data_IF_739232593398
#
_entry.id   IF_739232593398
#
_cell.length_a   1.000
_cell.length_b   1.000
_cell.length_c   1.000
_cell.angle_alpha   90.00
_cell.angle_beta   90.00
_cell.angle_gamma   90.00
#
_symmetry.space_group_name_H-M   'P 1'
#
loop_
_entity.id
_entity.type
_entity.pdbx_description
1 polymer ?
#
# COMPACT_ATOMS: atom_id res chain seq x y z
N UNK A 1 35.13 -43.75 9.02
CA UNK A 1 34.26 -43.55 10.00
C UNK A 1 32.85 -43.72 9.74
N UNK A 2 31.99 -43.57 10.50
CA UNK A 2 31.02 -44.76 11.42
C UNK A 2 29.44 -43.89 10.33
N UNK A 3 29.06 -44.52 9.64
CA UNK A 3 27.54 -44.30 8.98
C UNK A 3 26.67 -44.59 9.93
N UNK A 4 25.51 -43.66 10.30
CA UNK A 4 24.81 -43.82 11.58
C UNK A 4 23.24 -43.14 10.54
N UNK A 5 22.40 -44.11 10.33
CA UNK A 5 20.51 -44.21 9.72
C UNK A 5 20.28 -43.95 10.85
N UNK A 6 19.04 -42.87 10.65
CA UNK A 6 17.34 -43.33 11.99
C UNK A 6 16.88 -43.36 11.30
N UNK A 7 15.83 -43.88 12.28
CA UNK A 7 14.58 -44.73 11.76
C UNK A 7 13.43 -44.07 11.94
N UNK A 8 12.40 -44.48 11.06
CA UNK A 8 10.87 -43.81 11.08
C UNK A 8 10.19 -44.41 12.17
N UNK A 9 9.47 -43.43 12.84
CA UNK A 9 8.67 -43.66 14.12
C UNK A 9 6.94 -43.06 13.76
N UNK A 10 6.00 -43.64 13.66
CA UNK A 10 4.72 -43.53 13.45
C UNK A 10 4.08 -43.21 14.60
N UNK A 11 3.28 -42.23 14.36
CA UNK A 11 2.73 -41.58 16.26
C UNK A 11 1.06 -41.46 15.86
N UNK A 12 0.22 -42.32 16.66
CA UNK A 12 -1.27 -42.50 16.22
C UNK A 12 -1.76 -41.27 16.51
N UNK A 13 -2.97 -40.79 15.98
CA UNK A 13 -4.19 -39.68 16.18
C UNK A 13 -4.81 -39.90 16.98
N UNK A 14 -5.28 -39.37 18.08
CA UNK A 14 -5.91 -39.96 19.03
C UNK A 14 -7.40 -38.89 18.90
N UNK A 15 -8.56 -39.49 18.00
CA UNK A 15 -9.63 -38.14 18.48
C UNK A 15 -10.26 -37.98 19.88
N UNK A 16 -10.19 -36.80 20.06
CA UNK A 16 -11.16 -37.29 21.16
C UNK A 16 -11.97 -35.62 20.67
N UNK A 17 -13.56 -36.20 20.67
CA UNK A 17 -14.86 -34.86 20.84
C UNK A 17 -14.87 -34.03 21.88
N UNK A 18 -14.99 -32.70 22.34
CA UNK A 18 -15.22 -31.81 23.35
C UNK A 18 -16.53 -31.55 22.99
N UNK A 19 -17.17 -31.36 24.09
CA UNK A 19 -18.50 -31.37 24.35
C UNK A 19 -18.23 -29.43 24.89
N UNK A 20 -19.72 -28.83 24.16
CA UNK A 20 -20.19 -27.90 24.39
C UNK A 20 -20.99 -27.83 26.27
N UNK A 21 -20.16 -26.82 27.24
CA UNK A 21 -21.07 -26.30 28.09
C UNK A 21 -19.96 -25.14 28.93
N UNK A 22 -20.23 -24.06 29.17
CA UNK A 22 -21.31 -23.12 29.99
C UNK A 22 -20.91 -22.52 31.08
N UNK A 23 -21.31 -21.26 31.25
CA UNK A 23 -20.76 -19.87 32.00
C UNK A 23 -20.90 -20.01 33.08
N UNK A 24 -20.07 -19.38 34.12
CA UNK A 24 -19.81 -19.03 35.31
C UNK A 24 -18.43 -18.53 35.88
N UNK A 25 -18.45 -17.62 37.14
CA UNK A 25 -17.76 -16.35 37.31
C UNK A 25 -16.56 -16.84 38.52
N UNK A 26 -15.54 -15.74 38.11
CA UNK A 26 -14.53 -15.44 39.47
C UNK A 26 -14.13 -15.96 40.17
N UNK A 27 -12.77 -16.07 40.73
CA UNK A 27 -11.73 -15.40 41.74
C UNK A 27 -10.36 -16.01 41.44
N UNK A 28 -9.17 -15.24 41.45
CA UNK A 28 -8.02 -15.20 42.36
C UNK A 28 -7.42 -16.13 42.30
N UNK A 29 -5.98 -16.32 42.19
CA UNK A 29 -5.04 -15.94 42.06
C UNK A 29 -3.44 -16.28 41.85
N UNK A 30 -2.91 -15.91 41.02
CA UNK A 30 -1.10 -15.91 40.85
C UNK A 30 -0.74 -17.20 40.19
N UNK A 31 -0.23 -16.72 38.78
CA UNK A 31 2.09 -17.09 38.65
C UNK A 31 1.87 -16.81 37.54
N UNK A 32 3.37 -16.48 36.89
CA UNK A 32 4.23 -15.71 36.31
C UNK A 32 3.89 -16.61 34.89
N UNK A 33 3.63 -15.64 33.91
CA UNK A 33 4.33 -15.37 32.76
C UNK A 33 5.03 -16.36 31.86
N UNK A 34 4.99 -17.02 31.10
CA UNK A 34 5.63 -17.24 29.67
C UNK A 34 4.35 -17.38 28.56
N UNK A 35 3.97 -16.52 27.91
CA UNK A 35 3.47 -16.19 26.67
C UNK A 35 3.88 -15.87 25.54
N UNK A 36 4.00 -17.05 24.94
CA UNK A 36 4.42 -17.01 23.34
C UNK A 36 3.20 -16.12 22.49
N UNK A 37 3.55 -15.56 21.46
CA UNK A 37 2.53 -14.64 20.86
C UNK A 37 1.34 -15.42 20.15
N UNK A 38 0.12 -14.93 20.21
CA UNK A 38 -1.05 -15.32 20.00
C UNK A 38 -1.69 -14.63 19.08
N UNK A 39 -1.70 -15.38 18.39
CA UNK A 39 -2.33 -15.39 16.71
C UNK A 39 -3.72 -14.95 17.01
N UNK A 40 -4.09 -13.48 16.71
CA UNK A 40 -5.50 -12.80 16.55
C UNK A 40 -5.99 -13.20 15.44
N UNK A 41 -6.54 -14.58 15.06
CA UNK A 41 -7.98 -14.99 14.20
C UNK A 41 -8.82 -13.41 13.85
N UNK A 42 -8.98 -12.58 12.88
CA UNK A 42 -10.30 -12.23 12.98
C UNK A 42 -11.09 -12.82 11.97
N UNK A 43 -12.38 -12.82 12.87
CA UNK A 43 -13.50 -13.60 12.48
C UNK A 43 -13.87 -12.73 10.93
N UNK A 44 -14.09 -13.45 10.04
CA UNK A 44 -14.32 -13.00 8.56
C UNK A 44 -16.16 -12.88 8.56
N UNK A 45 -16.54 -11.72 9.20
CA UNK A 45 -18.13 -11.73 9.34
C UNK A 45 -18.75 -11.63 7.67
N UNK A 46 -19.07 -12.34 6.56
CA UNK A 46 -19.11 -12.09 5.33
C UNK A 46 -20.46 -11.20 5.56
N UNK A 47 -20.62 -10.35 5.54
CA UNK A 47 -22.09 -9.02 5.64
C UNK A 47 -22.37 -8.97 3.78
N UNK A 48 -23.33 -9.49 3.55
CA UNK A 48 -23.67 -8.62 1.77
C UNK A 48 -24.20 -6.98 2.26
N UNK A 49 -22.75 -6.22 2.34
CA UNK A 49 -23.44 -4.77 2.16
C UNK A 49 -23.92 -4.19 0.91
N UNK A 50 -25.05 -3.10 1.35
CA UNK A 50 -25.22 -2.55 -0.39
C UNK A 50 -24.09 -1.48 -0.55
N UNK A 51 -23.85 -1.64 -2.18
CA UNK A 51 -23.00 -0.75 -2.55
C UNK A 51 -23.15 0.23 -2.08
N UNK A 52 -21.60 0.65 -1.23
CA UNK A 52 -21.24 2.49 -0.76
C UNK A 52 -21.48 3.19 -2.05
N UNK A 53 -22.16 4.30 -1.48
CA UNK A 53 -22.52 5.36 -2.39
C UNK A 53 -21.52 6.57 -2.40
N UNK A 54 -21.02 6.52 -3.63
CA UNK A 54 -19.97 7.96 -3.86
C UNK A 54 -20.53 8.88 -3.53
N UNK A 55 -19.65 9.87 -2.66
CA UNK A 55 -19.87 11.09 -2.06
C UNK A 55 -18.83 12.04 -2.65
N UNK A 56 -17.63 11.87 -2.94
CA UNK A 56 -16.44 12.58 -3.81
C UNK A 56 -15.92 12.16 -4.81
N UNK A 57 -14.94 12.95 -5.27
CA UNK A 57 -14.39 12.34 -6.65
C UNK A 57 -14.86 12.56 -7.89
N UNK A 58 -13.83 12.84 -8.65
CA UNK A 58 -14.19 13.07 -9.99
C UNK A 58 -15.25 11.99 -11.09
N UNK A 59 -15.81 11.61 -11.74
CA UNK A 59 -16.28 10.87 -12.59
C UNK A 59 -15.17 10.13 -13.45
N UNK A 60 -14.77 8.84 -13.65
CA UNK A 60 -13.54 8.39 -14.61
C UNK A 60 -14.35 8.67 -15.82
N UNK A 61 -13.65 9.20 -16.71
CA UNK A 61 -14.10 9.06 -18.44
C UNK A 61 -13.67 7.70 -19.08
N UNK A 62 -14.39 7.61 -20.24
CA UNK A 62 -14.02 6.14 -21.04
C UNK A 62 -13.56 6.03 -21.40
N UNK A 63 -12.35 5.36 -21.34
CA UNK A 63 -11.06 5.37 -22.42
C UNK A 63 -9.83 4.02 -21.55
N UNK A 64 -8.93 4.02 -22.55
CA UNK A 64 -7.62 3.52 -22.16
C UNK A 64 -6.71 4.11 -21.35
N UNK A 65 -5.89 4.02 -20.89
CA UNK A 65 -4.79 4.35 -19.53
C UNK A 65 -3.86 3.61 -19.43
N UNK A 66 -2.74 4.12 -19.53
CA UNK A 66 -1.35 3.44 -19.64
C UNK A 66 -0.20 4.28 -19.24
N UNK A 67 0.64 3.03 -18.42
CA UNK A 67 1.37 3.76 -17.96
C UNK A 67 2.42 2.82 -17.66
N UNK A 68 4.18 2.96 -17.97
CA UNK A 68 4.84 2.17 -18.19
C UNK A 68 6.52 2.69 -17.16
N UNK A 69 7.05 1.86 -16.99
CA UNK A 69 8.55 2.37 -16.49
C UNK A 69 9.29 2.61 -17.16
N UNK A 70 10.09 3.38 -16.96
CA UNK A 70 11.41 3.37 -18.37
C UNK A 70 12.88 2.46 -17.59
N UNK A 71 13.23 2.50 -16.89
CA UNK A 71 14.46 1.93 -16.53
C UNK A 71 13.81 0.21 -15.58
N UNK A 72 14.99 -0.85 -15.56
CA UNK A 72 14.33 -1.87 -15.30
C UNK A 72 15.43 -2.10 -13.58
N UNK A 73 14.28 -2.87 -12.94
CA UNK A 73 14.93 -3.46 -11.61
C UNK A 73 14.68 -4.81 -11.97
N UNK A 74 15.76 -5.53 -11.34
CA UNK A 74 16.01 -6.72 -10.96
C UNK A 74 15.58 -7.19 -12.16
N UNK A 75 16.09 -6.37 -13.55
CA UNK A 75 16.04 -7.34 -14.97
C UNK A 75 14.41 -6.96 -15.49
N UNK A 76 13.68 -6.38 -15.06
CA UNK A 76 11.93 -6.23 -14.89
C UNK A 76 11.56 -4.63 -15.20
N UNK A 77 11.05 -4.34 -15.58
CA UNK A 77 9.80 -2.73 -15.62
C UNK A 77 8.58 -2.89 -15.27
N UNK A 78 7.81 -2.06 -14.85
CA UNK A 78 6.07 -2.40 -14.88
C UNK A 78 5.71 -1.84 -16.05
N UNK A 79 4.73 -2.41 -16.44
CA UNK A 79 3.30 -1.84 -17.77
C UNK A 79 2.17 -1.86 -17.09
N UNK A 80 1.30 -1.15 -17.42
CA UNK A 80 -0.32 -0.63 -16.39
C UNK A 80 -1.08 -0.59 -17.78
N UNK A 81 -2.17 -1.19 -18.12
CA UNK A 81 -3.32 -0.54 -18.53
C UNK A 81 -4.53 -0.83 -17.96
N UNK A 82 -5.24 0.58 -17.76
CA UNK A 82 -6.20 0.20 -16.89
C UNK A 82 -7.51 0.73 -18.29
N UNK A 83 -8.75 -0.02 -18.44
CA UNK A 83 -9.78 0.34 -19.39
C UNK A 83 -10.91 0.72 -17.95
N UNK A 84 -11.77 1.84 -18.78
CA UNK A 84 -12.94 2.27 -18.39
C UNK A 84 -13.88 2.58 -19.20
N UNK A 85 -15.04 1.94 -19.25
CA UNK A 85 -16.42 2.09 -19.63
C UNK A 85 -17.47 2.02 -18.61
N UNK A 86 -18.15 3.30 -19.13
CA UNK A 86 -19.48 3.87 -18.20
C UNK A 86 -18.95 4.39 -16.69
N UNK A 87 -18.14 4.86 -16.71
CA UNK A 87 -17.31 5.25 -15.35
C UNK A 87 -16.97 4.29 -14.37
N UNK A 88 -16.51 2.98 -14.85
CA UNK A 88 -16.20 1.98 -14.37
C UNK A 88 -15.08 1.56 -14.77
N UNK A 89 -14.01 1.11 -13.83
CA UNK A 89 -12.66 0.46 -14.29
C UNK A 89 -13.17 -1.08 -14.78
N UNK A 90 -13.17 -1.06 -15.71
CA UNK A 90 -13.76 -2.69 -16.10
C UNK A 90 -12.37 -3.65 -16.69
N UNK A 91 -11.16 -3.17 -17.27
CA UNK A 91 -10.44 -3.93 -17.11
C UNK A 91 -9.12 -3.84 -16.15
N UNK A 92 -8.18 -4.39 -15.86
CA UNK A 92 -6.54 -3.85 -15.16
C UNK A 92 -5.56 -5.17 -15.96
N UNK A 93 -4.52 -4.40 -16.27
CA UNK A 93 -3.45 -5.06 -16.52
C UNK A 93 -1.89 -4.70 -16.82
N UNK A 94 -2.07 -4.49 -15.23
CA UNK A 94 -0.61 -4.48 -14.69
C UNK A 94 0.30 -5.92 -15.21
N UNK A 95 1.49 -5.62 -15.35
CA UNK A 95 2.67 -6.71 -15.71
C UNK A 95 3.75 -6.09 -15.12
N UNK A 96 4.54 -7.33 -14.85
CA UNK A 96 6.41 -7.08 -14.94
C UNK A 96 7.00 -7.05 -16.32
N UNK A 97 7.43 -6.68 -17.11
CA UNK A 97 8.17 -7.23 -18.22
C UNK A 97 9.71 -7.49 -18.54
N UNK A 98 10.49 -8.36 -18.94
CA UNK A 98 12.18 -8.32 -19.22
C UNK A 98 12.21 -6.81 -20.46
N UNK A 99 13.09 -6.85 -20.72
CA UNK A 99 13.90 -6.14 -22.06
C UNK A 99 13.46 -6.74 -23.40
N UNK A 100 13.21 -8.25 -23.33
CA UNK A 100 12.60 -8.91 -24.40
C UNK A 100 10.77 -8.99 -24.67
N UNK A 101 10.23 -7.81 -23.72
CA UNK A 101 8.78 -7.66 -23.61
C UNK A 101 8.38 -9.05 -22.89
N UNK A 102 8.88 -10.15 -22.54
CA UNK A 102 8.73 -11.24 -21.59
C UNK A 102 7.91 -10.98 -20.59
N UNK A 103 6.73 -11.42 -20.09
CA UNK A 103 6.34 -11.68 -18.85
C UNK A 103 6.48 -12.28 -17.48
N UNK A 104 6.81 -11.42 -16.92
CA UNK A 104 6.92 -11.87 -15.32
C UNK A 104 6.22 -13.35 -14.85
N UNK A 105 5.06 -13.05 -15.32
CA UNK A 105 4.07 -14.09 -14.78
C UNK A 105 4.90 -16.04 -15.53
N UNK A 106 5.76 -15.56 -16.60
CA UNK A 106 6.11 -16.43 -17.39
C UNK A 106 7.27 -17.13 -17.15
N UNK A 107 8.15 -16.06 -16.05
CA UNK A 107 9.88 -16.56 -15.71
C UNK A 107 9.32 -17.61 -14.63
N UNK A 108 9.58 -19.15 -14.75
CA UNK A 108 9.26 -20.14 -13.78
C UNK A 108 10.32 -20.16 -12.89
N UNK A 109 11.49 -19.44 -13.18
CA UNK A 109 12.42 -19.58 -12.09
C UNK A 109 12.44 -18.57 -11.13
N UNK A 110 11.85 -17.48 -11.86
CA UNK A 110 11.50 -16.35 -10.65
C UNK A 110 10.68 -16.50 -9.60
N UNK A 111 9.42 -17.05 -10.26
CA UNK A 111 8.38 -17.88 -9.63
C UNK A 111 8.45 -18.76 -8.57
N UNK A 112 9.34 -19.74 -8.95
CA UNK A 112 9.91 -20.93 -8.16
C UNK A 112 10.34 -20.01 -6.56
N UNK A 113 11.35 -19.11 -6.88
CA UNK A 113 12.88 -18.56 -6.21
C UNK A 113 11.30 -17.44 -5.28
N UNK A 114 11.20 -17.06 -5.74
CA UNK A 114 10.00 -15.92 -5.03
C UNK A 114 8.99 -16.55 -3.81
N UNK A 115 8.28 -18.15 -4.12
CA UNK A 115 7.53 -18.62 -3.79
C UNK A 115 8.38 -19.53 -2.47
N UNK A 116 9.53 -19.89 -2.53
CA UNK A 116 10.16 -20.60 -1.47
C UNK A 116 10.41 -19.50 -0.48
N UNK A 117 10.46 -18.49 -0.69
CA UNK A 117 11.02 -16.84 0.18
C UNK A 117 9.82 -16.48 1.00
N UNK A 118 8.53 -16.08 -0.03
CA UNK A 118 7.50 -15.27 0.39
C UNK A 118 6.27 -16.11 0.31
N UNK A 119 6.23 -16.95 0.34
CA UNK A 119 4.64 -18.04 -0.03
C UNK A 119 3.94 -17.59 -1.74
N UNK A 120 4.16 -16.51 -1.97
CA UNK A 120 3.59 -16.02 -3.07
C UNK A 120 4.92 -15.63 -4.56
N UNK A 121 4.19 -15.87 -5.72
CA UNK A 121 4.88 -15.60 -7.24
C UNK A 121 4.52 -14.55 -7.45
N UNK A 122 5.02 -14.31 -8.69
CA UNK A 122 4.41 -13.17 -9.89
C UNK A 122 3.46 -13.71 -10.65
N UNK A 123 2.79 -15.56 -10.93
CA UNK A 123 1.81 -15.41 -10.94
C UNK A 123 0.74 -15.35 -10.48
N UNK A 124 0.77 -15.30 -9.31
CA UNK A 124 -0.54 -15.20 -7.96
C UNK A 124 -0.73 -13.81 -8.18
N UNK A 125 0.32 -13.19 -7.52
CA UNK A 125 0.29 -11.20 -7.24
C UNK A 125 -0.17 -10.77 -8.28
N UNK A 126 0.90 -11.12 -9.21
CA UNK A 126 -0.22 -9.68 -10.58
C UNK A 126 -1.58 -10.36 -10.84
N UNK A 127 -2.13 -11.16 -10.96
CA UNK A 127 -3.52 -11.91 -10.85
C UNK A 127 -4.28 -11.18 -10.02
N UNK A 128 -3.96 -11.29 -8.37
CA UNK A 128 -5.06 -11.05 -7.23
C UNK A 128 -4.70 -9.04 -7.22
N UNK A 129 -3.81 -8.64 -7.52
CA UNK A 129 -3.88 -7.14 -7.45
C UNK A 129 -4.99 -6.75 -8.93
N UNK A 130 -4.78 -7.30 -10.31
CA UNK A 130 -5.41 -6.84 -11.22
C UNK A 130 -6.65 -6.81 -10.84
N UNK A 131 -7.50 -8.47 -10.28
CA UNK A 131 -8.22 -9.07 -9.75
C UNK A 131 -9.37 -7.61 -8.69
N UNK A 132 -8.14 -7.20 -7.83
CA UNK A 132 -8.87 -6.49 -6.64
C UNK A 132 -8.79 -5.16 -7.16
N UNK A 133 -8.49 -4.65 -8.18
CA UNK A 133 -8.39 -3.11 -8.59
C UNK A 133 -9.88 -2.86 -9.27
N UNK A 134 -10.15 -3.79 -10.08
CA UNK A 134 -11.28 -4.04 -10.88
C UNK A 134 -12.75 -4.32 -9.88
N UNK A 135 -12.02 -4.55 -8.53
CA UNK A 135 -13.71 -5.06 -7.93
C UNK A 135 -13.53 -3.84 -6.94
N UNK A 136 -12.23 -3.24 -6.87
CA UNK A 136 -12.46 -2.10 -5.64
C UNK A 136 -12.76 -0.68 -6.18
N UNK A 137 -12.30 -0.75 -7.37
CA UNK A 137 -13.17 0.62 -8.28
C UNK A 137 -11.97 1.90 -7.81
N UNK A 138 -11.06 1.78 -6.77
CA UNK A 138 -9.92 2.67 -6.05
C UNK A 138 -8.45 2.05 -5.84
N UNK A 139 -7.63 2.63 -6.27
CA UNK A 139 -6.23 2.30 -5.82
C UNK A 139 -5.89 1.82 -4.19
N UNK A 140 -6.50 2.70 -3.09
CA UNK A 140 -6.92 2.62 -1.31
C UNK A 140 -7.40 1.41 -1.82
N UNK A 141 -8.72 1.14 -2.23
CA UNK A 141 -8.92 -0.40 -1.75
C UNK A 141 -8.42 -1.67 -2.68
N UNK A 142 -7.41 -1.55 -3.05
CA UNK A 142 -6.65 -2.59 -3.24
C UNK A 142 -5.81 -3.12 -2.17
N UNK A 143 -6.24 -4.79 -2.18
CA UNK A 143 -5.28 -5.46 -1.01
C UNK A 143 -3.92 -5.15 -1.05
N UNK A 144 -3.42 -5.63 -0.39
CA UNK A 144 -1.65 -5.93 0.10
C UNK A 144 -1.80 -6.84 0.16
N UNK A 145 -1.25 -7.81 -1.15
CA UNK A 145 -0.72 -9.42 -1.11
C UNK A 145 0.55 -9.37 -0.42
N UNK A 146 0.32 -10.52 1.16
CA UNK A 146 1.19 -11.25 1.89
C UNK A 146 2.10 -12.05 0.81
N UNK A 147 4.21 -11.39 1.43
CA UNK A 147 4.99 -11.82 0.29
C UNK A 147 5.41 -10.77 -0.28
N UNK A 148 4.29 -10.02 -1.02
CA UNK A 148 4.33 -9.06 -2.77
C UNK A 148 4.25 -7.89 -1.81
N UNK A 149 4.53 -7.30 -0.59
CA UNK A 149 4.27 -5.97 -0.10
C UNK A 149 4.51 -4.51 -0.69
N UNK A 150 5.90 -4.87 -1.07
CA UNK A 150 6.43 -3.82 -2.36
C UNK A 150 5.44 -3.31 -4.16
N UNK A 151 5.37 -4.60 -4.16
CA UNK A 151 4.77 -5.18 -5.46
C UNK A 151 3.12 -4.61 -5.60
N UNK A 152 2.50 -4.51 -4.29
CA UNK A 152 1.47 -4.13 -4.02
C UNK A 152 0.98 -2.88 -3.58
N UNK A 153 2.45 -1.92 -3.15
CA UNK A 153 2.40 -0.43 -3.14
C UNK A 153 3.36 0.07 -4.69
N UNK A 154 3.70 -0.56 -5.30
CA UNK A 154 4.28 0.34 -6.64
C UNK A 154 2.58 0.33 -7.49
N UNK A 155 2.09 -1.19 -7.36
CA UNK A 155 0.57 -1.32 -7.89
C UNK A 155 0.07 -0.38 -7.57
N UNK A 156 -0.67 -0.07 -6.34
CA UNK A 156 -1.59 0.85 -6.08
C UNK A 156 -0.82 2.36 -6.10
N UNK A 157 0.34 3.10 -6.35
CA UNK A 157 0.29 3.93 -6.85
C UNK A 157 0.24 4.33 -8.08
N UNK A 158 0.67 3.14 -8.74
CA UNK A 158 -0.16 3.58 -10.58
C UNK A 158 -0.86 3.49 -10.60
N UNK A 159 -2.06 2.63 -10.10
CA UNK A 159 -3.37 2.54 -10.40
C UNK A 159 -3.46 4.21 -9.95
N UNK A 160 -3.02 4.51 -8.80
CA UNK A 160 -4.08 5.96 -8.49
C UNK A 160 -3.54 7.20 -8.98
N UNK A 161 -2.41 6.85 -10.34
CA UNK A 161 -1.86 7.71 -11.36
C UNK A 161 -3.01 7.65 -12.39
N UNK A 162 -3.35 6.44 -12.68
CA UNK A 162 -4.23 5.83 -14.07
C UNK A 162 -5.82 6.22 -13.77
N UNK A 163 -5.99 6.21 -12.57
CA UNK A 163 -7.40 6.90 -11.36
C UNK A 163 -7.30 8.34 -12.23
N UNK A 164 -6.38 9.06 -11.88
CA UNK A 164 -6.32 10.38 -11.68
C UNK A 164 -6.07 11.20 -14.08
N UNK A 165 -5.43 10.25 -14.14
CA UNK A 165 -5.29 10.61 -15.66
C UNK A 165 -6.61 9.75 -16.28
N UNK A 166 -7.49 9.25 -15.89
CA UNK A 166 -8.74 8.90 -16.05
C UNK A 166 -10.02 9.99 -15.90
N UNK A 167 -9.66 10.81 -14.70
CA UNK A 167 -10.63 11.65 -14.24
C UNK A 167 -10.44 13.10 -14.92
N UNK A 168 -8.89 12.70 -15.67
CA UNK A 168 -8.76 14.06 -16.74
C UNK A 168 -9.23 14.26 -17.79
N UNK A 169 -9.50 12.88 -18.02
CA UNK A 169 -9.88 12.46 -19.59
C UNK A 169 -8.01 12.34 -20.26
N UNK A 170 -7.14 12.31 -19.85
CA UNK A 170 -5.45 12.28 -20.49
C UNK A 170 -5.16 10.91 -20.80
N UNK A 171 -5.35 10.52 -22.19
CA UNK A 171 -4.93 9.13 -22.43
C UNK A 171 -3.50 9.14 -22.94
N UNK A 172 -2.81 9.92 -22.53
CA UNK A 172 -1.13 10.09 -23.02
C UNK A 172 -0.39 8.87 -22.17
N UNK A 173 0.42 8.08 -22.42
CA UNK A 173 1.15 7.33 -21.39
C UNK A 173 1.81 7.54 -20.02
N UNK A 174 1.55 7.35 -19.10
CA UNK A 174 2.14 8.24 -18.19
C UNK A 174 3.56 7.45 -17.89
N UNK A 175 5.08 7.97 -18.09
CA UNK A 175 6.10 7.55 -18.14
C UNK A 175 6.60 7.84 -16.85
N UNK A 176 7.00 6.62 -15.93
CA UNK A 176 8.00 6.65 -14.29
C UNK A 176 9.30 6.17 -14.93
N UNK A 177 10.43 7.74 -14.44
CA UNK A 177 11.47 7.38 -14.52
C UNK A 177 12.41 6.81 -13.73
N UNK A 178 11.27 5.41 -12.87
CA UNK A 178 11.99 4.79 -11.74
C UNK A 178 13.28 4.76 -11.61
N UNK A 179 14.00 5.21 -10.65
CA UNK A 179 15.40 5.19 -10.12
C UNK A 179 16.10 6.24 -10.86
N UNK A 180 15.39 7.09 -11.66
CA UNK A 180 16.46 8.05 -11.93
C UNK A 180 16.90 9.33 -10.76
N UNK A 181 18.19 9.73 -10.62
CA UNK A 181 18.64 10.64 -10.37
C UNK A 181 17.68 11.57 -9.68
N UNK A 182 16.89 12.02 -8.80
CA UNK A 182 16.73 13.09 -7.95
C UNK A 182 16.56 14.17 -8.77
N UNK A 183 15.79 15.07 -8.67
CA UNK A 183 16.06 16.54 -9.16
C UNK A 183 16.25 17.69 -8.23
N UNK A 184 16.52 18.09 -7.96
CA UNK A 184 16.66 19.26 -6.67
C UNK A 184 15.33 20.29 -7.13
N UNK A 185 14.56 20.44 -5.84
CA UNK A 185 13.46 20.96 -5.73
C UNK A 185 12.12 21.10 -4.86
N UNK A 186 11.09 21.39 -4.58
CA UNK A 186 10.15 20.97 -3.99
C UNK A 186 9.12 20.43 -4.59
N UNK A 187 8.57 19.41 -4.33
CA UNK A 187 7.36 18.31 -5.00
C UNK A 187 6.11 18.82 -4.08
N UNK A 188 4.82 18.69 -4.20
CA UNK A 188 4.00 18.92 -3.73
C UNK A 188 2.71 18.17 -4.09
N UNK A 189 2.02 17.41 -3.03
CA UNK A 189 0.71 16.75 -3.35
C UNK A 189 -0.34 17.03 -2.60
N UNK A 190 -1.47 17.21 -3.13
CA UNK A 190 -2.49 17.40 -2.05
C UNK A 190 -4.03 16.52 -2.36
N UNK A 191 -4.80 15.73 -1.59
CA UNK A 191 -5.87 15.81 -1.68
C UNK A 191 -7.29 16.41 -1.96
N UNK A 192 -7.92 16.42 -3.00
CA UNK A 192 -9.04 17.70 -3.25
C UNK A 192 -10.01 17.38 -2.40
N UNK A 193 -10.24 15.96 -1.87
CA UNK A 193 -11.89 15.50 -1.29
C UNK A 193 -11.41 15.18 0.39
N UNK A 194 -12.32 15.66 1.15
CA UNK A 194 -12.17 15.07 3.07
C UNK A 194 -12.44 13.74 2.31
N UNK A 195 -11.83 13.16 3.92
CA UNK A 195 -12.31 11.63 4.41
C UNK A 195 -12.12 11.65 5.66
N UNK A 196 -13.45 11.39 6.11
CA UNK A 196 -13.78 11.70 7.78
C UNK A 196 -13.55 13.21 7.63
N UNK A 197 -13.68 14.24 7.30
CA UNK A 197 -13.26 15.40 7.86
C UNK A 197 -11.79 15.95 7.79
N UNK A 198 -11.19 15.22 6.59
CA UNK A 198 -9.87 15.58 6.29
C UNK A 198 -9.19 15.24 5.11
N UNK A 199 -8.38 15.98 4.60
CA UNK A 199 -7.60 15.78 3.15
C UNK A 199 -6.18 15.54 3.64
N UNK A 200 -5.27 15.09 2.86
CA UNK A 200 -4.04 15.21 2.62
C UNK A 200 -3.23 16.47 2.50
N UNK A 201 -2.32 17.27 2.77
CA UNK A 201 -1.02 17.63 2.18
C UNK A 201 0.47 17.05 2.50
N UNK A 202 0.88 17.11 1.39
CA UNK A 202 1.89 16.59 1.60
C UNK A 202 3.21 17.45 0.60
N UNK A 203 4.60 17.56 0.86
CA UNK A 203 5.38 18.24 0.52
C UNK A 203 6.84 17.59 0.68
N UNK A 204 7.93 17.45 0.00
CA UNK A 204 9.03 17.38 -0.27
C UNK A 204 10.21 17.62 -0.94
N UNK A 205 11.13 18.23 0.09
CA UNK A 205 12.00 19.03 -0.79
C UNK A 205 13.56 17.88 -1.14
N UNK A 206 13.94 18.19 -1.81
CA UNK A 206 15.42 17.64 -2.57
C UNK A 206 16.32 18.51 -2.91
N UNK A 207 17.32 17.94 -2.12
CA UNK A 207 18.52 18.74 -2.71
C UNK A 207 19.90 18.05 -2.91
N UNK A 208 20.70 18.39 -3.71
CA UNK A 208 21.99 17.41 -3.87
C UNK A 208 21.21 16.16 -4.37
N UNK A 209 20.72 16.03 -5.04
CA UNK A 209 19.85 15.02 -5.79
C UNK A 209 19.53 14.07 -3.96
N UNK A 210 19.28 14.33 -3.06
CA UNK A 210 19.04 13.66 -1.98
C UNK A 210 17.63 14.25 -1.14
N UNK A 211 15.92 13.66 -0.64
CA UNK A 211 14.87 14.16 0.46
C UNK A 211 15.61 14.48 1.25
N UNK A 212 15.91 16.32 1.80
CA UNK A 212 16.44 16.62 3.09
C UNK A 212 14.93 16.85 3.92
N UNK A 213 14.05 16.61 3.18
CA UNK A 213 12.67 17.25 4.22
C UNK A 213 11.37 16.79 3.63
N UNK A 214 10.51 16.62 4.09
CA UNK A 214 9.23 15.95 4.41
C UNK A 214 8.18 16.52 5.67
N UNK A 215 7.27 16.98 4.71
CA UNK A 215 6.11 17.68 5.38
C UNK A 215 4.53 16.82 4.61
N UNK A 216 4.20 15.91 5.53
CA UNK A 216 3.20 15.04 5.37
C UNK A 216 2.12 15.79 6.42
N UNK A 217 0.77 16.01 6.25
CA UNK A 217 -0.01 16.04 7.24
C UNK A 217 -1.77 15.50 6.78
N UNK A 218 -2.57 15.85 7.38
CA UNK A 218 -4.05 15.75 7.20
C UNK A 218 -4.55 17.26 8.03
N UNK A 219 -4.98 17.75 7.38
CA UNK A 219 -5.76 18.90 7.59
C UNK A 219 -7.22 19.10 7.63
N UNK A 220 -8.22 19.64 8.01
CA UNK A 220 -9.53 19.50 7.59
C UNK A 220 -9.47 20.94 6.67
N UNK A 221 -10.85 21.22 6.40
CA UNK A 221 -11.54 22.32 5.55
C UNK A 221 -10.79 23.86 5.70
N UNK A 222 -10.51 23.98 6.87
CA UNK A 222 -9.96 25.06 7.43
C UNK A 222 -8.08 25.23 7.55
N UNK A 223 -7.76 24.21 6.67
CA UNK A 223 -7.02 24.34 6.59
C UNK A 223 -5.75 23.91 8.66
N UNK A 224 -6.32 23.27 9.15
CA UNK A 224 -5.99 23.04 11.12
C UNK A 224 -5.43 21.70 10.84
N UNK A 225 -4.14 21.23 11.12
CA UNK A 225 -3.41 20.16 11.40
C UNK A 225 -4.43 19.42 11.92
N UNK A 226 -4.54 18.25 11.84
CA UNK A 226 -5.30 16.98 12.57
C UNK A 226 -4.04 16.27 13.53
N UNK A 227 -2.32 16.85 13.56
CA UNK A 227 -2.07 16.93 14.93
C UNK A 227 -2.83 18.30 15.58
N UNK A 228 -3.14 19.19 16.00
CA UNK A 228 -3.68 19.77 16.66
C UNK A 228 -5.49 19.43 17.47
N UNK A 229 -6.02 18.63 16.40
CA UNK A 229 -7.09 18.14 17.19
C UNK A 229 -6.83 17.08 18.07
N UNK A 230 -7.27 17.70 19.19
CA UNK A 230 -6.92 17.11 20.82
C UNK A 230 -7.50 15.76 20.77
N UNK A 231 -9.29 16.09 20.29
CA UNK A 231 -10.06 15.11 20.13
C UNK A 231 -9.79 13.80 19.55
N UNK A 232 -9.56 14.16 18.17
CA UNK A 232 -8.68 12.87 17.48
C UNK A 232 -7.84 12.28 18.18
N UNK A 233 -6.73 13.32 18.47
CA UNK A 233 -6.15 12.58 19.02
C UNK A 233 -6.04 11.53 20.62
N UNK A 234 -7.20 12.06 21.10
CA UNK A 234 -7.33 11.09 22.24
C UNK A 234 -8.44 9.54 22.03
N UNK A 235 -9.15 10.09 21.04
CA UNK A 235 -9.85 9.33 20.54
C UNK A 235 -9.41 7.68 20.10
N UNK A 236 -7.75 8.04 19.00
CA UNK A 236 -7.27 7.45 18.16
C UNK A 236 -6.32 6.57 18.99
N UNK A 237 -5.51 7.58 19.83
CA UNK A 237 -4.67 7.03 21.03
C UNK A 237 -5.19 5.42 21.94
N UNK A 238 -6.77 5.69 22.41
CA UNK A 238 -7.57 5.06 23.34
C UNK A 238 -8.06 3.68 22.08
N UNK A 239 -7.73 3.31 20.84
CA UNK A 239 -8.67 2.54 19.97
C UNK A 239 -7.06 2.00 19.56
N UNK A 240 -6.26 2.74 19.11
CA UNK A 240 -4.82 2.52 18.14
C UNK A 240 -3.77 2.13 18.87
N UNK A 241 -3.52 2.70 20.25
CA UNK A 241 -2.17 3.29 20.54
C UNK A 241 -1.36 4.46 20.21
N UNK A 242 -1.82 4.78 19.13
CA UNK A 242 -1.31 5.79 18.38
C UNK A 242 -2.29 6.76 18.40
N UNK A 243 -1.49 8.43 17.67
CA UNK A 243 -2.89 9.72 17.49
C UNK A 243 -1.91 10.34 16.37
N UNK A 244 -2.54 11.02 15.50
CA UNK A 244 -1.80 12.01 14.29
C UNK A 244 -0.99 12.43 14.72
N UNK A 245 -0.52 13.26 16.10
CA UNK A 245 0.72 14.02 16.41
C UNK A 245 1.96 12.69 16.01
N UNK A 246 2.05 11.40 16.89
CA UNK A 246 3.01 10.78 16.84
C UNK A 246 3.31 10.40 15.83
N UNK A 247 1.89 9.19 14.75
CA UNK A 247 2.04 8.66 13.31
C UNK A 247 2.60 9.84 12.11
N UNK A 248 2.62 11.17 11.84
CA UNK A 248 2.52 12.10 11.14
C UNK A 248 3.87 12.50 11.48
N UNK A 249 4.48 12.91 12.98
CA UNK A 249 5.86 12.96 13.33
C UNK A 249 6.67 11.96 12.51
N UNK A 250 6.48 10.58 13.19
CA UNK A 250 6.93 9.28 12.52
C UNK A 250 7.25 9.21 11.32
N UNK A 251 6.46 9.36 9.81
CA UNK A 251 6.30 8.72 8.56
C UNK A 251 6.97 10.19 8.11
N UNK A 252 7.22 11.09 8.26
CA UNK A 252 7.88 12.13 7.79
C UNK A 252 9.13 12.48 8.05
N UNK A 253 10.07 11.44 9.12
CA UNK A 253 11.41 11.37 10.26
C UNK A 253 11.86 10.02 9.40
N UNK A 254 10.69 9.24 9.17
CA UNK A 254 11.11 7.39 8.57
C UNK A 254 11.35 7.80 7.04
N UNK A 255 10.75 8.70 6.53
CA UNK A 255 10.80 8.53 5.26
C UNK A 255 12.38 9.69 4.79
N UNK A 256 13.06 10.71 5.23
CA UNK A 256 13.47 11.18 4.95
C UNK A 256 14.84 9.79 5.19
N UNK A 257 14.93 9.23 6.19
CA UNK A 257 15.63 8.26 7.10
C UNK A 257 15.55 7.24 5.32
N UNK A 258 14.53 6.73 5.40
CA UNK A 258 14.61 5.29 4.22
C UNK A 258 14.76 5.70 2.94
N UNK A 259 14.76 7.16 2.16
CA UNK A 259 15.70 7.87 1.32
C UNK A 259 16.67 8.69 1.38
N UNK A 260 17.60 8.18 2.80
CA UNK A 260 19.10 8.28 2.42
C UNK A 260 19.85 7.25 2.74
N UNK A 261 18.98 6.20 2.06
CA UNK A 261 19.89 4.68 1.98
C UNK A 261 20.17 4.79 0.89
N UNK A 262 21.17 3.64 0.33
CA UNK A 262 21.99 3.28 -0.79
C UNK A 262 21.17 3.35 -1.92
N UNK A 263 19.85 2.48 -1.53
CA UNK A 263 19.00 2.03 -2.71
C UNK A 263 17.85 2.59 -1.87
N UNK A 264 17.58 3.91 -1.45
CA UNK A 264 16.51 4.49 -0.14
C UNK A 264 15.11 4.54 -1.24
N UNK A 265 13.97 4.34 -1.20
CA UNK A 265 12.82 3.66 -1.19
C UNK A 265 11.74 4.14 -0.76
N UNK A 266 10.57 5.01 -0.81
CA UNK A 266 9.38 5.16 -0.13
C UNK A 266 8.80 3.75 0.43
N UNK A 267 8.98 2.90 -0.01
CA UNK A 267 8.46 1.60 0.58
C UNK A 267 9.36 1.08 2.08
N UNK A 268 10.52 1.82 2.04
CA UNK A 268 11.92 1.79 2.82
C UNK A 268 10.78 2.26 4.37
N UNK A 269 9.64 3.07 4.06
CA UNK A 269 9.27 3.41 5.66
C UNK A 269 8.41 2.61 6.29
N UNK A 270 8.80 2.41 7.59
CA UNK A 270 8.52 1.12 8.62
C UNK A 270 6.79 1.74 8.63
N UNK A 271 6.09 0.65 9.00
CA UNK A 271 4.87 0.71 9.63
C UNK A 271 4.85 1.15 10.82
N UNK A 272 3.71 2.25 10.69
CA UNK A 272 3.64 2.86 12.30
C UNK A 272 2.33 1.57 13.07
N UNK A 273 2.74 0.59 13.45
CA UNK A 273 1.56 0.22 14.12
C UNK A 273 0.34 1.07 15.17
N UNK A 274 -0.40 0.71 14.39
CA UNK A 274 -1.73 1.55 14.81
C UNK A 274 -2.10 2.30 14.03
N UNK A 275 -0.95 2.73 13.22
CA UNK A 275 -1.66 3.68 11.94
C UNK A 275 -1.55 2.95 10.39
N UNK A 276 -1.63 2.12 10.25
CA UNK A 276 -1.62 1.27 9.38
C UNK A 276 -2.02 1.45 7.76
N UNK A 277 -3.27 1.97 7.41
CA UNK A 277 -3.81 2.82 6.71
C UNK A 277 -2.89 3.88 6.14
N UNK A 278 -2.71 4.93 7.28
CA UNK A 278 -1.84 6.30 6.89
C UNK A 278 -0.69 6.23 6.67
N UNK A 279 -0.19 5.33 7.00
CA UNK A 279 1.26 4.76 6.16
C UNK A 279 1.24 4.43 5.40
N UNK A 280 0.42 3.34 4.69
CA UNK A 280 0.69 3.03 3.57
C UNK A 280 -0.15 4.27 2.50
N UNK A 281 -0.66 5.36 2.59
CA UNK A 281 -1.57 6.28 2.26
C UNK A 281 0.01 6.98 2.48
N UNK A 282 0.78 7.09 3.22
CA UNK A 282 2.19 7.98 2.81
C UNK A 282 2.69 7.40 1.90
N UNK A 283 3.15 5.79 1.95
CA UNK A 283 4.07 5.76 1.08
C UNK A 283 3.65 5.94 -0.26
N UNK A 284 2.04 5.53 -0.75
CA UNK A 284 1.46 5.81 -1.81
C UNK A 284 1.88 7.40 -2.60
N UNK A 285 1.32 8.29 -2.07
CA UNK A 285 1.99 9.99 -1.69
C UNK A 285 3.01 9.90 -1.75
N UNK A 286 3.92 9.62 -1.10
CA UNK A 286 5.63 9.52 -1.05
C UNK A 286 5.77 9.03 -2.32
N UNK A 287 5.65 7.61 -2.94
CA UNK A 287 6.27 7.34 -4.51
C UNK A 287 5.26 8.59 -5.20
N UNK A 288 4.75 9.14 -5.41
CA UNK A 288 3.77 9.94 -6.76
C UNK A 288 4.73 10.88 -6.41
N UNK A 289 5.54 11.86 -5.78
CA UNK A 289 6.55 13.10 -5.22
C UNK A 289 7.88 12.53 -5.20
N UNK A 290 8.09 11.11 -5.36
CA UNK A 290 9.58 10.62 -6.08
C UNK A 290 9.05 10.69 -7.48
N UNK A 291 8.38 10.16 -7.87
CA UNK A 291 8.22 9.95 -9.74
C UNK A 291 8.23 11.42 -10.28
N UNK A 292 7.55 12.53 -9.74
CA UNK A 292 7.42 13.97 -10.10
C UNK A 292 9.10 14.61 -10.01
N UNK A 293 9.38 13.78 -8.86
CA UNK A 293 11.04 14.65 -8.63
C UNK A 293 12.15 13.69 -9.48
N UNK A 294 11.99 12.31 -9.83
CA UNK A 294 12.48 11.72 -10.86
C UNK A 294 12.73 12.54 -12.17
N UNK A 295 11.37 13.05 -12.26
CA UNK A 295 11.03 14.06 -13.37
C UNK A 295 11.75 15.09 -13.55
N UNK A 296 11.82 15.74 -12.62
CA UNK A 296 11.75 17.52 -12.24
C UNK A 296 10.42 18.43 -12.54
N UNK A 297 9.43 17.04 -12.26
CA UNK A 297 8.01 18.08 -12.00
C UNK A 297 7.68 18.60 -11.29
N UNK A 298 7.81 20.02 -10.67
CA UNK A 298 7.50 20.55 -9.68
C UNK A 298 5.97 21.04 -10.11
N UNK A 299 5.05 20.56 -10.74
CA UNK A 299 3.37 20.93 -10.43
C UNK A 299 3.37 19.77 -9.68
N UNK A 300 2.26 21.12 -8.64
CA UNK A 300 1.40 20.24 -7.20
C UNK A 300 0.73 19.51 -8.01
N UNK A 301 0.61 18.31 -7.17
CA UNK A 301 -0.10 16.80 -7.49
C UNK A 301 -1.59 16.90 -6.80
N UNK A 302 -2.33 17.17 -7.57
CA UNK A 302 -3.81 17.06 -7.06
C UNK A 302 -4.68 16.05 -6.88
N UNK A 303 -4.65 14.85 -6.24
CA UNK A 303 -5.35 13.65 -6.12
C UNK A 303 -7.13 14.00 -6.08
N UNK A 304 -7.94 13.85 -6.55
CA UNK A 304 -8.91 13.26 -6.87
C UNK A 304 -9.79 11.90 -6.23
N UNK A 305 -9.24 11.87 -4.97
CA UNK A 305 -9.71 10.45 -4.44
C UNK A 305 -11.18 10.31 -4.65
N UNK A 306 -11.77 9.08 -4.57
CA UNK A 306 -13.35 8.47 -4.67
C UNK A 306 -13.68 8.54 -3.39
N UNK A 307 -14.55 9.34 -2.61
CA UNK A 307 -14.80 8.86 -1.16
C UNK A 307 -16.28 8.44 -1.47
N UNK A 308 -16.13 7.23 -0.90
CA UNK A 308 -17.90 6.31 -0.74
C UNK A 308 -18.17 6.40 0.96
N UNK A 309 -19.46 6.05 1.06
CA UNK A 309 -20.48 6.07 2.23
C UNK A 309 -21.55 4.75 2.11
#
# INVERSE_FOLDING_TARGET
MKVNKFVKGFAAIALFSLVLAGCGADKKDNTTNSSSAASSETKKSTESSAPAKKVAGGDLKDGTYKLEEKNEKNGYRAVFEMTVKDGKITESKYDNINADGKSKTEDTKYEESMKAKSGVGPKEYIKQLNDSFVKAQSASGVEVVTGATHSSESFQNYAQQLIQAAQAGNTDTIEIDNGAALKDGTYSLKEKNDSNGYHTTFSMTVKDGKVTESNYDNVNADGKSKKDDTEYESKMKDVAGVGPKEYIETLNKEFVKAMGEEDGSPAGVEVVTGATHSTHSFINYAQQLVNAAEKGDTTEIVVDNIVTK
#
